data_IF_156336559551
#
_entry.id   IF_156336559551
#
_cell.length_a   1.000
_cell.length_b   1.000
_cell.length_c   1.000
_cell.angle_alpha   90.00
_cell.angle_beta   90.00
_cell.angle_gamma   90.00
#
_symmetry.space_group_name_H-M   'P 1'
#
loop_
_entity.id
_entity.type
_entity.pdbx_description
1 polymer ?
#
# COMPACT_ATOMS: atom_id res chain seq x y z
N UNK A 1 1.01 16.27 -2.16
CA UNK A 1 0.95 14.38 -2.02
C UNK A 1 2.58 14.30 -2.65
N UNK A 2 3.38 13.29 -2.58
CA UNK A 2 4.87 12.86 -2.56
C UNK A 2 4.53 12.26 -4.23
N UNK A 3 5.66 12.44 -4.84
CA UNK A 3 5.58 12.24 -6.40
C UNK A 3 5.94 10.62 -6.67
N UNK A 4 6.16 9.78 -5.56
CA UNK A 4 5.35 8.75 -5.64
C UNK A 4 4.38 8.51 -5.66
N UNK A 5 3.42 8.68 -4.53
CA UNK A 5 1.59 8.58 -4.47
C UNK A 5 1.54 8.79 -5.82
N UNK A 6 1.23 10.10 -6.36
CA UNK A 6 0.89 10.62 -7.79
C UNK A 6 1.29 9.98 -9.26
N UNK A 7 2.26 8.73 -8.71
CA UNK A 7 2.67 8.54 -10.24
C UNK A 7 2.84 6.77 -10.00
N UNK A 8 2.10 6.35 -8.87
CA UNK A 8 1.58 4.91 -8.81
C UNK A 8 0.66 4.80 -8.19
N UNK A 9 -0.38 5.46 -7.62
CA UNK A 9 -1.54 5.49 -7.17
C UNK A 9 -2.46 5.00 -8.38
N UNK A 10 -2.64 5.75 -9.51
CA UNK A 10 -3.48 5.73 -10.56
C UNK A 10 -3.35 3.93 -11.42
N UNK A 11 -2.17 4.09 -11.65
CA UNK A 11 -2.00 2.54 -12.67
C UNK A 11 -2.49 1.62 -11.53
N UNK A 12 -1.82 1.70 -10.18
CA UNK A 12 -2.30 0.59 -9.15
C UNK A 12 -3.73 0.57 -9.24
N UNK A 13 -4.85 1.62 -9.18
CA UNK A 13 -6.11 1.45 -9.29
C UNK A 13 -6.58 0.78 -10.81
N UNK A 14 -6.17 1.06 -11.33
CA UNK A 14 -6.33 0.43 -12.76
C UNK A 14 -5.85 -1.45 -12.37
N UNK A 15 -5.23 -1.71 -11.69
CA UNK A 15 -4.83 -2.90 -11.77
C UNK A 15 -3.52 -3.26 -12.44
N UNK A 16 -2.78 -2.26 -12.75
CA UNK A 16 -1.63 -2.24 -13.41
C UNK A 16 -0.38 -2.85 -12.65
N UNK A 17 0.71 -3.71 -12.91
CA UNK A 17 1.79 -3.82 -11.99
C UNK A 17 2.82 -2.65 -11.92
N UNK A 18 3.68 -2.41 -10.78
CA UNK A 18 4.20 -1.06 -10.98
C UNK A 18 5.60 -1.29 -10.05
N UNK A 19 6.58 -1.06 -10.52
CA UNK A 19 7.68 -0.95 -9.99
C UNK A 19 8.37 0.45 -9.47
N UNK A 20 7.97 0.50 -7.89
CA UNK A 20 8.57 2.01 -7.06
C UNK A 20 9.82 2.02 -6.67
N UNK A 21 10.92 2.81 -7.29
CA UNK A 21 11.66 3.28 -6.77
C UNK A 21 11.46 4.65 -6.23
N UNK A 22 12.27 4.73 -4.52
CA UNK A 22 12.26 6.07 -3.99
C UNK A 22 12.73 5.92 -2.64
N UNK A 23 13.30 7.18 -2.11
CA UNK A 23 14.16 7.14 -0.88
C UNK A 23 12.97 6.84 0.13
N UNK A 24 13.71 6.23 1.61
CA UNK A 24 12.66 6.05 2.17
C UNK A 24 12.33 7.44 3.47
N UNK A 25 10.84 7.00 3.52
CA UNK A 25 10.06 8.71 4.40
C UNK A 25 9.73 9.12 3.27
N UNK A 26 9.40 8.85 1.99
CA UNK A 26 8.92 9.40 0.51
C UNK A 26 7.54 8.78 0.42
N UNK A 27 7.08 8.41 1.02
CA UNK A 27 5.13 7.57 1.22
C UNK A 27 4.94 6.37 0.44
N UNK A 28 5.91 5.80 0.23
CA UNK A 28 5.58 4.69 -0.60
C UNK A 28 4.75 3.67 0.15
N UNK A 29 4.77 3.65 1.46
CA UNK A 29 3.52 3.21 2.21
C UNK A 29 2.44 3.03 1.72
N UNK A 30 1.90 4.45 1.75
CA UNK A 30 0.19 4.92 1.41
C UNK A 30 0.28 4.92 -0.36
N UNK A 31 1.66 4.59 -0.83
CA UNK A 31 1.59 4.86 -2.60
C UNK A 31 0.60 3.39 -2.77
N UNK A 32 0.98 2.35 -2.38
CA UNK A 32 0.57 0.97 -2.81
C UNK A 32 -0.73 0.68 -1.65
N UNK A 33 -0.65 1.51 -0.25
CA UNK A 33 -1.69 0.81 0.59
C UNK A 33 -2.64 1.38 0.08
N UNK A 34 -3.02 2.86 -0.19
CA UNK A 34 -4.32 3.18 -0.68
C UNK A 34 -5.05 2.67 -1.86
N UNK A 35 -4.10 1.86 -2.90
CA UNK A 35 -4.91 1.45 -3.94
C UNK A 35 -5.28 0.32 -3.35
N UNK A 36 -4.43 -0.65 -2.29
CA UNK A 36 -4.86 -2.17 -1.97
C UNK A 36 -5.98 -2.11 -1.42
N UNK A 37 -6.31 -1.10 0.05
CA UNK A 37 -7.56 -1.03 0.86
C UNK A 37 -8.93 -0.26 -0.25
N UNK A 38 -8.91 0.25 -1.07
CA UNK A 38 -9.73 0.90 -2.20
C UNK A 38 -10.13 -0.67 -2.86
N UNK A 39 -9.52 -1.17 -3.16
CA UNK A 39 -10.26 -2.81 -3.75
C UNK A 39 -10.05 -3.98 -3.01
N UNK A 40 -10.11 -3.52 -1.89
CA UNK A 40 -10.70 -5.16 -0.76
C UNK A 40 -12.09 -5.10 -0.85
N UNK A 41 -12.42 -5.88 -1.25
CA UNK A 41 -14.18 -6.44 -0.62
C UNK A 41 -14.68 -6.32 0.59
N UNK A 42 -15.10 -5.55 1.35
CA UNK A 42 -15.21 -5.46 2.71
C UNK A 42 -16.45 -6.29 3.44
N UNK A 43 -17.09 -7.02 1.80
CA UNK A 43 -18.29 -8.10 2.32
C UNK A 43 -17.59 -9.75 2.96
N UNK A 44 -16.04 -9.82 2.25
CA UNK A 44 -15.38 -11.18 2.46
C UNK A 44 -14.27 -11.21 3.53
N UNK A 45 -14.72 -12.35 4.35
CA UNK A 45 -13.96 -12.35 5.38
C UNK A 45 -12.76 -13.49 5.36
N UNK A 46 -11.84 -12.81 4.25
CA UNK A 46 -10.98 -13.93 3.94
C UNK A 46 -9.67 -12.85 3.32
N UNK A 47 -8.19 -13.59 3.38
CA UNK A 47 -7.16 -13.25 2.78
C UNK A 47 -7.11 -12.64 1.31
N UNK A 48 -7.31 -11.54 0.80
CA UNK A 48 -7.43 -10.43 -0.17
C UNK A 48 -6.03 -9.85 -1.05
N UNK A 49 -5.17 -9.51 0.38
CA UNK A 49 -3.80 -9.24 -0.06
C UNK A 49 -2.86 -9.17 0.76
N UNK A 50 -1.52 -9.60 -0.20
CA UNK A 50 -0.45 -9.92 0.78
C UNK A 50 0.32 -8.82 0.73
N UNK A 51 1.05 -8.76 1.48
CA UNK A 51 2.55 -7.48 1.23
C UNK A 51 3.76 -8.25 2.55
N UNK A 52 4.94 -8.15 1.40
CA UNK A 52 5.56 -8.87 1.87
C UNK A 52 6.80 -7.87 2.12
N UNK A 53 7.26 -7.78 3.43
CA UNK A 53 8.58 -6.93 4.02
C UNK A 53 10.19 -8.02 4.30
N UNK A 54 10.84 -7.65 4.33
CA UNK A 54 12.21 -8.05 4.81
C UNK A 54 12.42 -8.50 5.77
N UNK A 55 11.97 -7.70 7.19
CA UNK A 55 12.09 -7.91 8.81
C UNK A 55 10.65 -7.59 9.03
N UNK A 56 10.56 -8.17 10.24
CA UNK A 56 9.64 -8.43 11.09
C UNK A 56 9.14 -6.64 11.69
N UNK A 57 9.83 -6.06 11.82
CA UNK A 57 9.92 -4.85 12.65
C UNK A 57 9.11 -3.96 11.55
N UNK A 58 9.62 -4.06 10.10
CA UNK A 58 9.04 -3.19 9.15
C UNK A 58 7.62 -3.67 8.66
N UNK A 59 7.08 -5.27 8.95
CA UNK A 59 5.94 -5.19 8.88
C UNK A 59 5.08 -5.18 9.98
N UNK A 60 5.24 -4.54 11.20
CA UNK A 60 4.53 -3.92 12.24
C UNK A 60 4.34 -2.63 11.84
N UNK A 61 5.49 -1.93 11.07
CA UNK A 61 5.25 -0.41 11.15
C UNK A 61 4.24 -0.53 9.70
N UNK A 62 4.39 -1.19 8.64
CA UNK A 62 3.71 -1.23 7.90
C UNK A 62 2.04 -1.47 8.44
N UNK A 63 2.33 -2.87 9.05
CA UNK A 63 0.42 -2.85 9.35
C UNK A 63 -0.06 -1.50 10.38
N UNK A 64 0.53 -1.17 11.51
CA UNK A 64 0.13 0.06 12.00
C UNK A 64 -0.13 1.15 10.70
N UNK A 65 0.86 2.23 9.65
CA UNK A 65 0.24 2.44 8.60
C UNK A 65 -1.09 2.35 8.04
N UNK A 66 -1.07 1.28 7.58
CA UNK A 66 -2.42 0.66 6.97
C UNK A 66 -3.57 0.75 7.99
N UNK A 67 -3.35 0.25 9.28
CA UNK A 67 -4.84 0.86 9.85
C UNK A 67 -5.43 1.97 10.16
N UNK A 68 -3.72 3.27 10.15
CA UNK A 68 -4.69 4.04 10.25
C UNK A 68 -4.96 5.26 8.97
N UNK A 69 -4.72 4.61 7.59
CA UNK A 69 -5.15 4.65 6.66
C UNK A 69 -6.53 4.22 6.37
N UNK A 70 -7.31 2.98 6.96
CA UNK A 70 -8.35 2.15 7.02
C UNK A 70 -9.54 2.46 7.44
N UNK A 71 -9.26 4.04 8.60
CA UNK A 71 -10.38 4.36 9.36
C UNK A 71 -11.00 5.32 8.56
#
# INVERSE_FOLDING_TARGET
>A
MFPIQERAIPPLLEGRDVIGQAKTGTGKTAAFSIPLIERLNWSLRMVQALILTPTRELALQVAGDINALAR
#
